data_IF_210552069146
#
_entry.id   IF_210552069146
#
_cell.length_a   1.000
_cell.length_b   1.000
_cell.length_c   1.000
_cell.angle_alpha   90.00
_cell.angle_beta   90.00
_cell.angle_gamma   90.00
#
_symmetry.space_group_name_H-M   'P 1'
#
loop_
_entity.id
_entity.type
_entity.pdbx_description
1 polymer ?
#
# COMPACT_ATOMS: atom_id res chain seq x y z
N UNK A 1 9.15 -14.94 -0.13
CA UNK A 1 9.25 -13.72 -1.35
C UNK A 1 10.02 -14.75 -2.84
N UNK A 2 10.48 -15.06 -2.85
CA UNK A 2 11.74 -15.49 -4.03
C UNK A 2 10.66 -16.79 -4.58
N UNK A 3 10.07 -17.61 -4.61
CA UNK A 3 9.19 -18.07 -5.14
C UNK A 3 8.30 -17.30 -5.82
N UNK A 4 7.35 -16.35 -5.24
CA UNK A 4 6.68 -16.02 -5.99
C UNK A 4 7.09 -14.87 -7.02
N UNK A 5 8.44 -14.17 -6.91
CA UNK A 5 9.36 -13.51 -8.33
C UNK A 5 9.40 -14.61 -9.08
N UNK A 6 9.77 -15.52 -9.14
CA UNK A 6 10.26 -17.08 -9.63
C UNK A 6 9.06 -17.35 -10.38
N UNK A 7 8.11 -17.70 -10.03
CA UNK A 7 6.36 -17.23 -10.81
C UNK A 7 5.95 -15.90 -11.53
N UNK A 8 6.90 -15.19 -11.37
CA UNK A 8 6.38 -13.96 -12.13
C UNK A 8 6.91 -14.15 -13.30
N UNK A 9 8.02 -14.95 -13.59
CA UNK A 9 8.81 -15.25 -14.74
C UNK A 9 8.07 -16.11 -15.77
N UNK A 10 7.00 -17.16 -15.25
CA UNK A 10 6.24 -17.63 -16.09
C UNK A 10 5.40 -16.87 -16.56
N UNK A 11 4.74 -16.02 -15.92
CA UNK A 11 3.64 -15.07 -16.41
C UNK A 11 3.97 -14.00 -17.58
N UNK A 12 5.44 -13.95 -18.08
CA UNK A 12 5.95 -13.68 -19.24
C UNK A 12 6.07 -14.55 -20.47
N UNK A 13 5.51 -15.62 -20.19
CA UNK A 13 5.27 -16.85 -21.45
C UNK A 13 4.02 -16.10 -22.33
N UNK A 14 4.19 -16.04 -23.95
CA UNK A 14 3.07 -15.84 -24.64
C UNK A 14 2.06 -16.49 -24.00
N UNK A 15 1.94 -17.93 -23.69
CA UNK A 15 0.55 -18.36 -23.46
C UNK A 15 -0.01 -18.02 -22.22
N UNK A 16 0.32 -17.30 -21.56
CA UNK A 16 -0.34 -16.53 -20.56
C UNK A 16 -0.99 -14.90 -20.60
N UNK A 17 -0.30 -14.32 -22.12
CA UNK A 17 -0.91 -13.54 -22.11
C UNK A 17 -2.62 -12.81 -22.70
N UNK A 18 -3.50 -12.37 -22.56
CA UNK A 18 -4.40 -11.82 -23.30
C UNK A 18 -4.40 -10.33 -22.41
N UNK A 19 -5.60 -9.80 -23.25
CA UNK A 19 -5.77 -8.24 -23.02
C UNK A 19 -7.37 -8.68 -21.54
N UNK A 20 -7.55 -9.92 -21.47
CA UNK A 20 -8.35 -10.01 -19.96
C UNK A 20 -7.22 -9.90 -18.90
N UNK A 21 -6.34 -10.85 -19.05
CA UNK A 21 -5.28 -11.05 -17.93
C UNK A 21 -4.72 -9.71 -17.82
N UNK A 22 -3.91 -9.04 -18.35
CA UNK A 22 -3.44 -7.53 -18.26
C UNK A 22 -4.33 -6.52 -17.73
N UNK A 23 -6.11 -6.83 -17.98
CA UNK A 23 -6.80 -5.77 -17.73
C UNK A 23 -7.33 -6.25 -16.53
N UNK A 24 -7.31 -7.38 -15.71
CA UNK A 24 -7.01 -8.04 -14.95
C UNK A 24 -6.46 -7.50 -13.54
N UNK A 25 -4.96 -7.88 -14.21
CA UNK A 25 -4.04 -7.14 -13.41
C UNK A 25 -4.10 -5.27 -13.04
N UNK A 26 -4.32 -4.76 -14.13
CA UNK A 26 -4.52 -3.41 -13.75
C UNK A 26 -5.55 -3.32 -12.70
N UNK A 27 -6.86 -3.64 -12.88
CA UNK A 27 -8.14 -3.71 -11.63
C UNK A 27 -7.65 -3.95 -10.30
N UNK A 28 -6.78 -5.17 -9.97
CA UNK A 28 -6.45 -5.73 -8.62
C UNK A 28 -5.54 -4.84 -8.46
N UNK A 29 -4.59 -4.49 -9.58
CA UNK A 29 -3.82 -3.72 -8.85
C UNK A 29 -3.58 -1.92 -8.66
N UNK A 30 -4.90 -1.75 -8.95
CA UNK A 30 -5.63 -0.80 -8.50
C UNK A 30 -6.40 -0.67 -7.09
N UNK A 31 -7.53 -1.99 -7.16
CA UNK A 31 -7.90 -2.41 -5.87
C UNK A 31 -7.00 -2.54 -4.26
N UNK A 32 -5.78 -3.21 -4.89
CA UNK A 32 -5.19 -3.69 -3.91
C UNK A 32 -3.95 -2.38 -3.57
N UNK A 33 -3.13 -1.78 -4.40
CA UNK A 33 -2.31 -0.67 -3.94
C UNK A 33 -3.21 0.87 -3.76
N UNK A 34 -4.11 1.13 -4.52
CA UNK A 34 -4.85 2.22 -3.93
C UNK A 34 -6.00 2.39 -3.34
N UNK A 35 -7.01 1.22 -3.46
CA UNK A 35 -7.85 0.95 -2.67
C UNK A 35 -7.55 1.24 -1.66
N UNK A 36 -6.63 -0.61 -0.92
CA UNK A 36 -5.88 -1.37 -0.21
C UNK A 36 -4.78 -0.08 0.65
N UNK A 37 -3.66 -0.38 0.17
CA UNK A 37 -2.88 0.32 0.80
C UNK A 37 -3.11 1.71 0.96
N UNK A 38 -3.14 2.56 -0.13
CA UNK A 38 -2.96 4.01 0.20
C UNK A 38 -4.23 4.73 0.39
N UNK A 39 -4.80 3.88 -0.06
CA UNK A 39 -6.42 4.75 1.02
C UNK A 39 -6.84 4.14 2.44
N UNK A 40 -6.56 2.43 2.41
CA UNK A 40 -7.21 1.86 3.09
C UNK A 40 -6.45 1.94 4.63
N UNK A 41 -5.02 1.04 4.48
CA UNK A 41 -3.96 0.74 5.63
C UNK A 41 -3.14 2.48 5.86
N UNK A 42 -2.66 2.88 4.58
CA UNK A 42 -2.33 4.44 4.79
C UNK A 42 -3.06 5.17 5.76
N UNK A 43 -3.91 6.14 4.63
CA UNK A 43 -4.42 7.22 4.75
C UNK A 43 -5.35 6.82 6.31
N UNK A 44 -6.58 6.13 5.60
CA UNK A 44 -7.64 5.72 6.50
C UNK A 44 -7.24 5.13 8.37
N UNK A 45 -6.31 4.18 7.88
CA UNK A 45 -6.13 3.48 9.35
C UNK A 45 -4.81 3.83 9.97
N UNK A 46 -3.88 3.94 9.21
CA UNK A 46 -2.71 4.67 10.06
C UNK A 46 -3.01 6.08 10.63
N UNK A 47 -3.19 6.83 9.58
CA UNK A 47 -3.07 8.60 9.85
C UNK A 47 -4.80 8.99 10.25
N UNK A 48 -5.56 8.35 9.72
CA UNK A 48 -6.74 8.59 10.83
C UNK A 48 -7.31 9.81 9.71
N UNK A 49 -6.44 10.14 8.81
CA UNK A 49 -6.95 11.41 7.84
C UNK A 49 -8.20 11.61 7.48
N UNK A 50 -9.20 11.03 7.85
CA UNK A 50 -10.35 11.04 7.17
C UNK A 50 -11.67 9.66 8.19
N UNK A 51 -12.55 10.08 7.72
CA UNK A 51 -13.41 8.91 7.99
C UNK A 51 -14.58 8.40 7.44
N UNK A 52 -15.03 7.13 7.27
CA UNK A 52 -16.11 6.12 6.43
C UNK A 52 -17.22 5.50 7.37
N UNK A 53 -18.21 5.10 6.84
CA UNK A 53 -18.70 3.99 7.60
C UNK A 53 -18.18 2.57 7.59
N UNK A 54 -18.42 1.81 8.73
CA UNK A 54 -17.54 1.11 9.42
C UNK A 54 -17.31 -0.09 8.01
N UNK A 55 -18.31 -0.47 7.47
CA UNK A 55 -18.49 -1.69 6.40
C UNK A 55 -17.70 -0.89 5.18
N UNK A 56 -17.33 0.03 4.64
CA UNK A 56 -16.78 0.58 3.90
C UNK A 56 -15.24 0.75 4.09
N UNK A 57 -14.48 1.23 5.76
CA UNK A 57 -13.11 0.95 6.44
C UNK A 57 -13.15 -0.36 6.78
N UNK A 58 -13.63 -1.44 6.48
CA UNK A 58 -13.55 -2.95 6.75
C UNK A 58 -13.00 -3.30 4.81
N UNK A 59 -14.15 -2.45 3.98
CA UNK A 59 -13.13 -3.03 2.75
C UNK A 59 -12.45 -2.44 2.42
N UNK A 60 -12.02 -1.15 2.45
CA UNK A 60 -10.28 -0.92 2.37
C UNK A 60 -9.58 -1.86 2.97
N UNK A 61 -9.72 -2.33 4.32
CA UNK A 61 -9.23 -3.28 4.89
C UNK A 61 -8.55 -4.49 4.17
N UNK A 62 -9.84 -4.81 3.69
CA UNK A 62 -9.61 -6.11 3.12
C UNK A 62 -9.04 -6.39 1.81
N UNK A 63 -9.26 -5.26 1.04
CA UNK A 63 -8.31 -5.08 -0.53
C UNK A 63 -6.62 -4.99 0.04
N UNK A 64 -6.62 -3.43 1.13
CA UNK A 64 -5.33 -3.87 1.53
C UNK A 64 -4.40 -5.45 1.92
N UNK A 65 -5.47 -6.01 2.75
CA UNK A 65 -5.00 -7.09 3.65
C UNK A 65 -5.05 -8.55 2.01
N UNK A 66 -5.56 -8.15 0.47
CA UNK A 66 -5.04 -8.58 -0.65
C UNK A 66 -3.56 -8.46 -1.49
N UNK A 67 -3.27 -7.38 -0.72
CA UNK A 67 -2.16 -7.03 -0.87
C UNK A 67 -0.60 -8.24 -0.69
N UNK A 68 -0.79 -8.52 0.42
CA UNK A 68 -0.19 -9.42 1.53
C UNK A 68 0.63 -8.82 1.84
N UNK A 69 1.27 -7.44 2.26
CA UNK A 69 2.12 -7.01 2.97
C UNK A 69 2.02 -6.49 4.29
N UNK A 70 1.58 -7.85 4.93
CA UNK A 70 1.42 -7.89 6.24
C UNK A 70 -0.32 -7.63 6.53
N UNK A 71 -1.08 -8.22 7.46
CA UNK A 71 -2.40 -7.61 8.17
C UNK A 71 -2.38 -6.43 8.45
N UNK A 72 -3.31 -5.90 8.61
CA UNK A 72 -3.80 -4.47 9.08
C UNK A 72 -3.32 -4.00 10.58
N UNK A 73 -3.46 -4.88 11.36
CA UNK A 73 -2.82 -4.59 12.81
C UNK A 73 -0.61 -4.48 12.44
N UNK A 74 -0.93 -5.46 11.98
CA UNK A 74 0.87 -5.06 12.30
C UNK A 74 1.19 -4.09 10.50
N UNK A 75 0.85 -3.87 9.52
CA UNK A 75 0.87 -3.39 9.03
C UNK A 75 0.99 -1.71 9.26
N UNK A 76 -0.36 -1.49 9.97
CA UNK A 76 -0.24 0.00 10.84
C UNK A 76 0.58 0.47 12.00
N UNK A 77 0.78 -0.47 12.48
CA UNK A 77 1.61 -0.30 13.57
C UNK A 77 3.55 -0.28 13.66
N UNK A 78 3.66 -0.66 12.45
CA UNK A 78 4.80 -0.38 11.46
C UNK A 78 4.76 0.42 11.10
N UNK A 79 3.90 1.30 10.33
CA UNK A 79 4.12 2.36 9.93
C UNK A 79 3.75 3.31 10.72
N UNK A 80 3.26 3.18 11.74
CA UNK A 80 3.27 4.14 12.92
C UNK A 80 4.59 4.24 13.71
N UNK A 81 5.05 3.38 14.28
CA UNK A 81 6.36 2.75 14.27
C UNK A 81 7.67 4.08 13.46
N UNK A 82 7.35 3.92 12.13
CA UNK A 82 8.20 4.42 10.95
C UNK A 82 8.01 5.66 11.31
N UNK A 83 6.78 6.45 11.34
CA UNK A 83 6.81 7.54 11.86
C UNK A 83 7.20 8.33 13.08
N UNK A 84 7.66 7.65 13.36
CA UNK A 84 8.14 8.09 15.06
C UNK A 84 9.21 7.95 15.14
N UNK A 85 10.20 7.20 14.52
CA UNK A 85 11.56 7.34 14.19
C UNK A 85 12.06 6.87 12.78
N UNK A 86 11.80 7.75 12.18
CA UNK A 86 12.16 7.83 10.19
C UNK A 86 13.59 8.23 10.54
N UNK A 87 14.15 7.16 9.76
CA UNK A 87 15.33 7.70 9.37
C UNK A 87 16.70 7.83 10.85
N UNK A 88 15.99 6.87 11.48
CA UNK A 88 16.74 6.22 12.63
C UNK A 88 17.15 4.88 12.86
N UNK A 89 18.35 5.23 13.79
CA UNK A 89 18.54 3.14 13.89
C UNK A 89 17.56 2.40 14.48
N UNK A 90 16.62 2.69 15.05
CA UNK A 90 15.25 2.58 15.28
C UNK A 90 14.61 2.37 14.40
N UNK A 91 14.04 2.84 13.25
CA UNK A 91 13.86 2.83 12.00
C UNK A 91 14.29 1.22 11.38
N UNK A 92 12.89 0.46 10.95
CA UNK A 92 12.81 -0.76 10.41
C UNK A 92 14.08 -0.58 8.98
N UNK A 93 13.07 0.17 8.46
CA UNK A 93 13.59 0.17 6.64
C UNK A 93 14.09 1.38 6.70
N UNK A 94 14.99 2.07 7.71
CA UNK A 94 15.97 3.26 8.05
C UNK A 94 16.75 3.18 6.43
N UNK A 95 16.31 4.32 6.05
CA UNK A 95 17.38 4.65 4.21
C UNK A 95 18.52 5.24 4.97
N UNK A 96 19.36 5.54 5.66
CA UNK A 96 20.76 5.71 5.92
C UNK A 96 21.93 4.14 6.16
N UNK A 97 21.19 3.63 5.99
CA UNK A 97 21.57 1.99 5.95
C UNK A 97 21.70 1.83 4.10
N UNK A 98 21.00 2.83 3.45
CA UNK A 98 20.90 2.60 2.07
C UNK A 98 19.81 1.49 1.45
N UNK A 99 19.71 2.27 -0.02
CA UNK A 99 18.66 2.14 -0.94
C UNK A 99 17.92 0.46 -0.44
N UNK A 100 19.13 -0.53 -1.09
CA UNK A 100 18.81 -1.81 -1.02
C UNK A 100 18.20 -2.26 0.35
N UNK A 101 18.92 -1.74 1.58
CA UNK A 101 18.24 -2.16 2.95
C UNK A 101 16.63 -1.41 2.89
N UNK A 102 16.47 -0.21 2.81
CA UNK A 102 15.45 0.37 2.79
C UNK A 102 14.38 -0.15 1.91
N UNK A 103 14.63 -0.93 0.80
CA UNK A 103 13.62 -0.90 -0.49
C UNK A 103 13.38 -2.46 -0.31
N UNK A 104 13.93 -3.32 0.73
CA UNK A 104 13.46 -4.69 0.60
C UNK A 104 14.32 -5.62 1.92
N UNK A 105 16.18 -5.03 1.96
CA UNK A 105 16.67 -5.81 2.81
C UNK A 105 16.20 -5.80 4.48
N UNK A 106 15.67 -5.02 4.79
CA UNK A 106 15.26 -5.28 6.22
C UNK A 106 14.23 -6.29 6.61
N UNK A 107 13.54 -6.42 5.55
CA UNK A 107 12.34 -8.00 5.49
C UNK A 107 13.14 -9.38 5.50
N UNK A 108 14.54 -9.23 5.45
CA UNK A 108 15.30 -10.27 5.76
C UNK A 108 16.01 -10.86 7.18
N UNK A 109 16.03 -9.85 7.72
CA UNK A 109 16.69 -9.27 9.06
C UNK A 109 15.59 -9.13 10.18
N UNK A 110 15.62 -9.53 11.51
CA UNK A 110 14.84 -9.41 12.69
C UNK A 110 14.23 -8.20 12.69
N UNK A 111 12.96 -7.86 13.01
CA UNK A 111 12.52 -6.58 13.18
C UNK A 111 11.73 -6.18 14.44
N UNK A 112 12.82 -5.54 15.32
CA UNK A 112 12.51 -5.25 16.54
C UNK A 112 11.35 -4.31 16.68
N UNK A 113 10.80 -3.31 15.55
CA UNK A 113 9.80 -2.66 15.84
C UNK A 113 8.48 -3.51 15.78
N UNK A 114 8.17 -4.69 15.78
CA UNK A 114 7.21 -5.87 15.65
C UNK A 114 6.85 -5.96 16.94
N UNK A 115 7.62 -5.45 18.27
CA UNK A 115 7.47 -5.70 19.53
C UNK A 115 6.81 -4.65 19.96
N UNK A 116 6.41 -3.19 19.53
CA UNK A 116 6.05 -2.06 19.35
C UNK A 116 4.59 -2.19 18.62
N UNK A 117 4.39 -3.05 17.86
CA UNK A 117 3.19 -2.97 17.26
C UNK A 117 1.58 -3.01 17.74
N UNK A 118 1.96 -3.83 19.03
CA UNK A 118 0.40 -3.95 19.36
C UNK A 118 0.18 -2.87 20.58
N UNK A 119 0.88 -2.04 20.82
CA UNK A 119 0.73 -0.69 21.40
C UNK A 119 0.24 0.27 20.47
N UNK A 120 1.07 0.71 19.00
CA UNK A 120 0.80 1.43 18.64
C UNK A 120 -0.35 1.31 17.62
N UNK A 121 -0.66 -0.26 17.42
CA UNK A 121 -2.42 -0.55 16.53
C UNK A 121 -3.34 -1.28 17.54
N UNK A 122 -3.22 -0.51 18.84
CA UNK A 122 -4.38 -1.12 19.78
C UNK A 122 -5.87 -0.43 19.71
N UNK A 123 -6.32 0.19 18.84
CA UNK A 123 -7.08 0.62 17.96
C UNK A 123 -7.81 -0.84 17.65
N UNK A 124 -6.82 -0.83 16.39
CA UNK A 124 -7.12 -1.96 15.64
C UNK A 124 -7.18 -3.29 16.67
N UNK A 125 -6.35 -3.85 17.47
CA UNK A 125 -6.43 -4.83 18.04
C UNK A 125 -7.54 -5.32 18.36
N UNK A 126 -8.52 -4.32 19.09
CA UNK A 126 -9.95 -4.73 19.60
C UNK A 126 -11.04 -5.10 18.73
N UNK A 127 -11.18 -4.48 17.26
CA UNK A 127 -11.80 -5.14 16.40
C UNK A 127 -11.55 -6.77 15.56
N UNK A 128 -12.60 -7.33 16.22
CA UNK A 128 -12.16 -9.44 15.66
C UNK A 128 -11.77 -9.14 14.18
N UNK A 129 -12.80 -8.19 13.80
CA UNK A 129 -12.35 -8.42 11.83
C UNK A 129 -11.22 -8.00 11.80
N UNK A 130 -10.28 -6.93 11.96
CA UNK A 130 -8.88 -6.51 11.92
C UNK A 130 -8.15 -7.98 12.31
N UNK A 131 -8.35 -8.53 13.69
CA UNK A 131 -7.96 -9.61 14.04
C UNK A 131 -7.66 -11.09 13.19
N UNK A 132 -8.92 -10.94 12.31
CA UNK A 132 -9.06 -11.85 11.75
C UNK A 132 -8.44 -11.86 10.42
N UNK A 133 -8.46 -10.46 10.03
CA UNK A 133 -7.69 -10.03 8.95
C UNK A 133 -6.33 -10.45 8.62
N UNK A 134 -5.74 -10.11 10.14
CA UNK A 134 -4.28 -9.80 10.25
C UNK A 134 -3.57 -11.27 10.15
N UNK A 135 -4.72 -12.00 10.97
CA UNK A 135 -4.26 -13.61 10.91
C UNK A 135 -4.11 -14.28 9.29
N UNK A 136 -5.05 -13.93 8.44
CA UNK A 136 -5.56 -14.72 7.37
C UNK A 136 -4.91 -14.25 6.12
N UNK A 137 -4.16 -12.99 6.21
CA UNK A 137 -4.24 -12.36 5.10
C UNK A 137 -3.91 -13.01 3.71
N UNK A 138 -3.03 -14.20 3.97
CA UNK A 138 -2.45 -14.82 2.84
C UNK A 138 -3.49 -15.48 2.04
N UNK A 139 -4.50 -16.10 3.42
CA UNK A 139 -5.39 -17.23 2.82
C UNK A 139 -6.48 -16.74 1.82
N UNK A 140 -6.83 -15.43 1.85
CA UNK A 140 -7.43 -14.51 1.03
C UNK A 140 -6.94 -14.53 -0.43
N UNK A 141 -5.65 -14.80 -0.67
CA UNK A 141 -5.39 -15.45 -2.04
C UNK A 141 -6.23 -16.26 -2.49
N UNK A 142 -7.03 -17.48 -1.45
CA UNK A 142 -7.56 -19.08 -2.24
C UNK A 142 -8.56 -18.60 -2.90
N UNK A 143 -9.86 -17.62 -2.13
CA UNK A 143 -10.85 -17.46 -3.08
C UNK A 143 -10.58 -16.03 -3.99
N UNK A 144 -9.60 -15.68 -4.14
CA UNK A 144 -9.31 -14.50 -5.75
C UNK A 144 -8.62 -15.49 -6.77
N UNK A 145 -7.73 -16.69 -6.50
CA UNK A 145 -7.25 -17.41 -7.09
C UNK A 145 -8.29 -18.30 -7.93
N UNK A 146 -9.23 -18.80 -7.55
CA UNK A 146 -10.38 -19.66 -7.89
C UNK A 146 -11.37 -18.90 -8.70
N UNK A 147 -11.87 -17.75 -8.13
CA UNK A 147 -12.36 -16.90 -8.81
C UNK A 147 -11.73 -16.30 -10.04
N UNK A 148 -10.56 -16.15 -10.00
CA UNK A 148 -9.46 -15.67 -11.53
C UNK A 148 -9.33 -17.00 -12.17
N UNK A 149 -9.20 -17.76 -11.67
CA UNK A 149 -9.14 -18.76 -12.85
C UNK A 149 -10.61 -19.75 -13.17
N UNK A 150 -11.50 -19.57 -12.77
CA UNK A 150 -13.01 -19.63 -12.88
C UNK A 150 -13.58 -18.58 -14.39
N UNK A 151 -13.48 -17.41 -14.16
CA UNK A 151 -13.16 -15.98 -14.93
C UNK A 151 -12.54 -16.62 -15.95
N UNK A 152 -11.38 -16.92 -16.33
CA UNK A 152 -10.09 -17.35 -17.54
C UNK A 152 -10.98 -18.66 -18.07
N UNK A 153 -11.15 -19.44 -17.27
CA UNK A 153 -11.64 -20.38 -18.52
C UNK A 153 -13.17 -19.96 -18.69
N UNK A 154 -14.12 -19.78 -18.10
CA UNK A 154 -15.27 -19.33 -18.88
C UNK A 154 -15.38 -18.37 -20.00
N UNK A 155 -14.02 -17.35 -19.67
CA UNK A 155 -13.80 -16.44 -21.24
C UNK A 155 -12.87 -16.97 -21.72
N UNK A 156 -12.71 -18.41 -21.78
CA UNK A 156 -11.54 -19.00 -23.57
C UNK A 156 -10.15 -18.39 -23.08
N UNK A 157 -9.53 -17.50 -22.13
CA UNK A 157 -8.55 -17.19 -21.81
C UNK A 157 -7.39 -17.56 -20.89
N UNK A 158 -8.38 -19.39 -20.34
CA UNK A 158 -7.39 -19.85 -19.63
C UNK A 158 -7.13 -19.71 -18.63
N UNK A 159 -7.62 -20.35 -17.15
CA UNK A 159 -7.69 -20.31 -15.57
C UNK A 159 -6.29 -19.61 -15.58
N UNK A 160 -5.11 -20.54 -15.55
CA UNK A 160 -3.97 -20.04 -15.28
C UNK A 160 -4.04 -18.61 -15.14
N UNK A 161 -3.83 -18.15 -16.87
CA UNK A 161 -3.32 -16.67 -17.45
C UNK A 161 -3.82 -15.62 -16.62
N UNK A 162 -5.08 -15.86 -16.10
CA UNK A 162 -5.95 -15.17 -15.13
C UNK A 162 -4.90 -15.00 -13.66
N UNK A 163 -5.00 -16.26 -12.85
CA UNK A 163 -4.42 -16.22 -12.03
C UNK A 163 -3.02 -16.01 -11.70
N UNK A 164 -1.92 -16.27 -12.73
CA UNK A 164 -0.76 -15.56 -12.94
C UNK A 164 -0.80 -13.95 -12.84
N UNK A 165 -1.17 -13.62 -13.40
CA UNK A 165 -1.78 -12.26 -13.97
C UNK A 165 -1.79 -11.24 -12.67
N UNK A 166 -3.11 -11.95 -12.31
CA UNK A 166 -3.87 -11.45 -10.86
C UNK A 166 -2.86 -11.51 -9.09
N UNK A 167 -2.38 -12.87 -9.64
CA UNK A 167 -1.73 -12.73 -8.13
C UNK A 167 -0.15 -12.45 -7.71
N UNK A 168 0.38 -13.58 -8.79
CA UNK A 168 2.03 -13.58 -8.30
C UNK A 168 2.61 -12.13 -9.17
N UNK A 169 2.50 -11.84 -10.27
CA UNK A 169 2.68 -10.36 -11.19
C UNK A 169 2.03 -9.46 -10.39
N UNK A 170 1.12 -9.44 -10.03
CA UNK A 170 0.27 -8.42 -8.99
C UNK A 170 1.13 -8.25 -8.04
N UNK A 171 1.09 -9.05 -7.27
CA UNK A 171 1.51 -9.00 -6.07
C UNK A 171 3.13 -8.58 -5.77
N UNK A 172 3.96 -9.15 -7.03
CA UNK A 172 5.25 -8.92 -6.87
C UNK A 172 5.12 -7.33 -7.42
N UNK A 173 4.55 -6.74 -8.48
CA UNK A 173 4.57 -5.42 -8.97
C UNK A 173 4.53 -4.41 -7.60
N UNK A 174 3.38 -4.73 -6.98
CA UNK A 174 2.52 -4.32 -5.83
C UNK A 174 3.76 -3.78 -4.72
N UNK A 175 4.28 -4.52 -4.46
CA UNK A 175 5.59 -4.92 -3.53
C UNK A 175 6.72 -3.81 -4.12
N UNK A 176 6.95 -3.84 -5.12
CA UNK A 176 8.47 -3.19 -5.41
C UNK A 176 7.38 -1.75 -5.69
N UNK A 177 6.43 -1.28 -6.25
CA UNK A 177 5.91 0.53 -6.25
C UNK A 177 5.86 0.29 -4.40
N UNK A 178 5.07 0.04 -3.75
CA UNK A 178 5.14 0.52 -2.08
C UNK A 178 6.67 0.50 -1.81
N UNK A 179 7.77 -0.48 -1.89
CA UNK A 179 9.09 -0.30 -1.13
C UNK A 179 9.81 0.44 -1.81
N UNK A 180 9.76 1.01 -3.00
CA UNK A 180 10.13 2.68 -3.57
C UNK A 180 9.56 3.72 -2.80
N UNK A 181 8.64 3.92 -2.11
CA UNK A 181 8.46 4.82 -1.40
C UNK A 181 8.54 4.69 0.07
N UNK A 182 9.33 3.24 0.32
CA UNK A 182 10.33 3.49 1.84
C UNK A 182 12.17 3.55 1.56
N UNK A 183 12.23 3.36 -0.10
CA UNK A 183 13.51 3.54 -0.22
C UNK A 183 14.02 4.88 -1.75
N UNK A 184 13.30 5.14 -2.59
CA UNK A 184 13.35 5.96 -3.92
C UNK A 184 12.87 7.04 -3.10
N UNK A 185 11.98 7.35 -2.84
CA UNK A 185 11.57 8.54 -1.89
C UNK A 185 12.05 9.28 -0.57
N UNK A 186 13.22 8.46 -0.15
CA UNK A 186 14.63 9.00 1.11
C UNK A 186 15.51 8.88 0.01
N UNK A 187 15.32 8.80 -0.86
CA UNK A 187 17.13 8.78 -2.12
C UNK A 187 16.99 9.80 -2.87
N UNK A 188 16.21 9.98 -3.35
CA UNK A 188 15.68 10.83 -4.59
C UNK A 188 14.74 11.50 -4.63
N UNK A 189 14.57 13.01 -4.97
CA UNK A 189 13.50 13.57 -5.34
C UNK A 189 14.06 15.48 -4.71
N UNK A 190 12.97 16.30 -4.15
CA UNK A 190 12.69 17.13 -3.84
C UNK A 190 11.81 17.30 -2.49
N UNK A 191 12.75 18.62 -1.81
CA UNK A 191 12.32 18.79 -0.19
C UNK A 191 11.53 20.42 -0.66
N UNK A 192 10.35 19.90 -0.26
CA UNK A 192 9.73 21.19 -0.06
C UNK A 192 8.91 21.84 1.36
N UNK A 193 9.52 20.89 2.44
CA UNK A 193 9.07 20.80 3.50
C UNK A 193 10.13 20.05 5.27
N UNK A 194 10.07 21.16 5.55
CA UNK A 194 11.19 20.23 6.45
C UNK A 194 10.59 19.39 7.57
N UNK A 195 10.92 18.29 7.41
CA UNK A 195 10.27 17.12 7.88
C UNK A 195 11.37 16.58 9.01
N UNK A 196 12.32 16.90 9.31
CA UNK A 196 13.24 16.31 10.22
C UNK A 196 13.78 14.69 9.23
N UNK A 197 13.77 14.14 8.73
CA UNK A 197 14.44 12.92 7.89
C UNK A 197 14.44 13.38 6.85
N UNK A 198 14.78 12.33 5.93
CA UNK A 198 15.38 12.40 4.56
C UNK A 198 14.32 12.33 3.61
N UNK A 199 13.60 12.17 4.11
CA UNK A 199 11.62 12.02 2.59
C UNK A 199 11.57 13.21 2.06
N UNK A 200 11.30 12.78 0.64
CA UNK A 200 11.52 13.61 -0.76
C UNK A 200 10.38 13.44 -1.38
N UNK A 201 9.48 14.23 -2.32
CA UNK A 201 9.04 14.07 -3.28
C UNK A 201 9.41 13.47 -4.39
N UNK A 202 8.99 12.56 -4.63
CA UNK A 202 9.62 11.99 -6.07
C UNK A 202 8.19 11.59 -7.00
N UNK A 203 8.32 12.26 -8.25
CA UNK A 203 7.20 12.15 -9.00
C UNK A 203 6.92 11.06 -10.04
N UNK A 204 8.05 10.19 -10.12
CA UNK A 204 7.85 8.76 -10.69
C UNK A 204 7.28 7.78 -9.94
N UNK A 205 8.19 7.70 -8.44
CA UNK A 205 6.77 7.16 -7.33
C UNK A 205 5.21 7.17 -7.46
N UNK A 206 5.20 8.67 -7.33
CA UNK A 206 3.93 9.25 -7.07
C UNK A 206 3.16 9.08 -7.83
N UNK A 207 3.50 8.37 -9.35
CA UNK A 207 2.54 8.34 -10.31
C UNK A 207 2.31 6.63 -10.07
N UNK A 208 3.41 5.84 -10.03
CA UNK A 208 2.96 4.18 -9.55
C UNK A 208 2.43 4.31 -8.28
N UNK A 209 2.45 5.23 -7.56
CA UNK A 209 1.77 4.82 -6.12
C UNK A 209 0.44 5.35 -5.60
N UNK A 210 -0.32 5.78 -6.83
CA UNK A 210 -1.20 7.02 -6.53
C UNK A 210 -1.30 8.08 -5.58
N UNK A 211 -0.38 8.52 -5.36
CA UNK A 211 0.29 9.72 -4.43
C UNK A 211 1.27 9.78 -3.56
N UNK A 212 1.48 8.49 -2.86
CA UNK A 212 2.22 8.47 -2.07
C UNK A 212 4.01 8.70 -2.46
N UNK A 213 4.28 9.00 -3.41
CA UNK A 213 5.42 9.70 -3.73
C UNK A 213 5.77 10.92 -3.27
N UNK A 214 4.95 11.78 -2.79
CA UNK A 214 4.54 13.61 -2.01
C UNK A 214 5.03 12.68 -0.89
N UNK A 215 6.19 11.90 -0.52
CA UNK A 215 6.27 11.74 0.85
C UNK A 215 6.82 12.86 1.60
N UNK A 216 7.51 13.70 1.29
CA UNK A 216 8.14 14.72 1.95
C UNK A 216 7.36 15.82 2.48
N UNK A 217 5.71 16.33 1.44
CA UNK A 217 4.49 16.45 1.81
C UNK A 217 4.19 15.90 3.08
N UNK A 218 3.73 14.38 2.86
CA UNK A 218 3.18 13.67 3.77
C UNK A 218 4.02 13.60 5.52
N UNK A 219 4.98 13.38 5.32
CA UNK A 219 6.20 13.20 6.24
C UNK A 219 6.32 14.33 6.89
N UNK A 220 6.18 15.80 6.18
CA UNK A 220 6.27 17.07 7.01
C UNK A 220 4.15 17.46 7.55
N UNK A 221 3.03 16.57 6.78
CA UNK A 221 1.73 16.60 7.47
C UNK A 221 1.01 15.55 7.54
N UNK A 222 1.72 14.36 8.50
CA UNK A 222 1.11 13.18 8.07
C UNK A 222 -0.04 12.81 8.64
N UNK A 223 -0.99 13.90 9.29
CA UNK A 223 -2.30 13.57 9.01
C UNK A 223 -3.20 14.15 7.90
N UNK A 224 -2.57 14.75 6.97
CA UNK A 224 -3.03 15.06 5.71
C UNK A 224 -3.78 13.77 4.65
N UNK A 225 -5.17 14.08 4.44
CA UNK A 225 -5.83 13.30 3.41
C UNK A 225 -4.94 13.38 2.06
N UNK A 226 -4.55 14.43 1.90
CA UNK A 226 -3.95 14.86 0.68
C UNK A 226 -2.37 15.23 0.78
N UNK A 227 -1.88 14.42 -0.33
CA UNK A 227 -0.37 14.53 -0.35
C UNK A 227 0.07 15.66 -1.45
N UNK A 228 -0.32 15.48 -2.60
CA UNK A 228 0.30 16.13 -3.26
C UNK A 228 -0.41 17.69 -2.81
N UNK A 229 0.42 18.55 -2.43
CA UNK A 229 -0.08 19.83 -1.99
C UNK A 229 -0.02 20.92 -2.99
N UNK A 230 1.25 20.99 -4.07
CA UNK A 230 1.06 21.71 -4.93
C UNK A 230 0.36 21.59 -6.01
N UNK A 231 0.36 22.52 -6.57
CA UNK A 231 -0.54 22.62 -8.10
C UNK A 231 -0.21 21.79 -9.64
N UNK A 232 0.72 21.07 -9.25
CA UNK A 232 1.18 19.80 -10.49
C UNK A 232 1.73 18.84 -10.13
N UNK A 233 1.52 18.42 -8.30
CA UNK A 233 1.18 17.19 -7.79
C UNK A 233 -0.22 16.17 -8.11
N UNK A 234 -0.11 15.56 -8.90
CA UNK A 234 -0.97 14.77 -9.13
C UNK A 234 -1.49 13.66 -8.12
N UNK A 235 -2.06 13.37 -6.88
CA UNK A 235 -2.35 12.68 -6.26
C UNK A 235 -3.81 11.97 -6.49
N UNK A 236 -3.83 10.71 -6.89
CA UNK A 236 -4.95 9.67 -7.44
C UNK A 236 -5.90 9.20 -5.97
N UNK A 237 -5.20 9.27 -4.56
CA UNK A 237 -5.95 8.87 -3.32
C UNK A 237 -6.82 9.81 -3.42
N UNK A 238 -6.12 11.00 -3.34
CA UNK A 238 -6.94 12.27 -2.83
C UNK A 238 -8.23 12.37 -3.40
N UNK A 239 -8.23 11.82 -5.00
CA UNK A 239 -9.34 12.78 -5.86
C UNK A 239 -10.36 10.90 -5.25
N UNK A 240 -10.02 9.92 -5.24
CA UNK A 240 -11.03 9.36 -4.51
C UNK A 240 -11.38 9.54 -2.69
N UNK A 241 -10.68 9.95 -2.64
CA UNK A 241 -11.49 10.29 -1.11
C UNK A 241 -12.11 11.62 -1.29
N UNK A 242 -11.71 12.65 -2.68
CA UNK A 242 -12.66 13.71 -3.04
C UNK A 242 -14.31 13.17 -3.21
N UNK A 243 -13.95 12.20 -4.37
CA UNK A 243 -15.37 11.32 -4.46
C UNK A 243 -16.10 10.81 -3.26
N UNK A 244 -15.37 10.22 -2.39
CA UNK A 244 -16.27 9.50 -1.46
C UNK A 244 -16.93 10.69 -0.38
N UNK A 245 -16.64 11.86 -0.06
CA UNK A 245 -16.61 13.35 0.42
C UNK A 245 -18.41 13.36 -1.02
N UNK A 246 -18.15 13.48 -2.26
CA UNK A 246 -18.98 14.38 -2.70
C UNK A 246 -20.32 13.35 -2.60
N UNK A 247 -19.91 12.41 -2.51
CA UNK A 247 -21.41 11.10 -2.15
C UNK A 247 -21.56 11.19 -1.02
N UNK A 248 -20.90 11.57 0.21
CA UNK A 248 -21.43 11.50 1.78
C UNK A 248 -20.95 10.42 2.45
N UNK A 249 -20.03 9.99 1.43
CA UNK A 249 -19.44 8.53 2.38
C UNK A 249 -17.65 8.82 3.05
N UNK A 250 -17.30 10.11 2.60
CA UNK A 250 -15.93 10.80 4.00
C UNK A 250 -16.53 11.56 4.56
N UNK A 251 -16.21 11.35 5.48
CA UNK A 251 -16.42 12.87 6.76
C UNK A 251 -14.91 13.12 7.19
N UNK A 252 -15.17 14.47 8.19
CA UNK A 252 -14.01 14.62 8.74
C UNK A 252 -12.46 14.73 8.72
N UNK A 253 -12.48 15.19 7.28
CA UNK A 253 -11.45 15.42 6.11
C UNK A 253 -10.39 16.06 6.64
N UNK A 254 -8.92 15.75 7.36
CA UNK A 254 -7.96 16.32 7.52
C UNK A 254 -7.12 17.07 6.29
N UNK A 255 -6.73 18.37 6.31
CA UNK A 255 -6.05 19.04 5.29
C UNK A 255 -4.81 19.75 6.09
N UNK A 256 -3.65 20.08 5.75
CA UNK A 256 -2.95 20.90 5.99
C UNK A 256 -3.24 22.14 5.89
N UNK A 257 -2.84 22.99 7.89
CA UNK A 257 -3.46 24.31 7.74
C UNK A 257 -3.12 25.12 6.25
N UNK A 258 -4.12 25.78 5.54
CA UNK A 258 -3.66 26.38 4.59
C UNK A 258 -2.58 28.12 5.56
N UNK A 259 -1.21 27.67 4.49
CA UNK A 259 -0.70 29.01 4.77
C UNK A 259 -0.74 30.07 3.55
#
# INVERSE_FOLDING_TARGET
MLAIHALTIFTLQAQFWSWLAFSGFIFLYWVTACLGVTTGYHRLLSHRSFQVPKWLERFFATCGALSCQHGPIDWVGLHRHHHTFSDTEADHHDSNKGFWWSHMGWMFEDVPAMKAVPRLSGDLIKDPYYRFLNKNFLLLQLPLGATLYLIGQSAGVGGWAMVLWGIPLRLVFVYHITWLVNSATHCWGTIAYESGDNSKNNKWVAALTFGEGWHNNHHAFPNSAKHGLQRKQIDLTWQHIRFLKAIGLAKKIRLPAAS
#
